data_IF_419982687548
#
_entry.id   IF_419982687548
#
_cell.length_a   1.000
_cell.length_b   1.000
_cell.length_c   1.000
_cell.angle_alpha   90.00
_cell.angle_beta   90.00
_cell.angle_gamma   90.00
#
_symmetry.space_group_name_H-M   'P 1'
#
loop_
_entity.id
_entity.type
_entity.pdbx_description
1 polymer ?
#
# COMPACT_ATOMS: atom_id res chain seq x y z
N UNK A 1 -20.35 -29.38 50.20
CA UNK A 1 -21.54 -28.32 49.85
C UNK A 1 -19.83 -26.93 49.54
N UNK A 2 -20.60 -26.06 48.42
CA UNK A 2 -19.80 -25.20 48.06
C UNK A 2 -19.31 -23.89 48.98
N UNK A 3 -18.72 -23.34 49.08
CA UNK A 3 -18.50 -22.42 50.13
C UNK A 3 -18.91 -21.21 49.47
N UNK A 4 -19.92 -20.25 50.02
CA UNK A 4 -20.60 -18.81 49.43
C UNK A 4 -19.04 -18.18 49.57
N UNK A 5 -19.22 -17.47 48.44
CA UNK A 5 -18.20 -16.24 48.51
C UNK A 5 -18.50 -14.94 47.87
N UNK A 6 -18.48 -13.94 48.84
CA UNK A 6 -18.66 -12.82 48.97
C UNK A 6 -17.81 -11.87 47.94
N UNK A 7 -17.30 -11.76 47.09
CA UNK A 7 -16.34 -11.52 45.88
C UNK A 7 -16.24 -10.87 45.28
N UNK A 8 -15.79 -9.93 44.43
CA UNK A 8 -15.75 -9.03 43.01
C UNK A 8 -14.39 -9.67 41.81
N UNK A 9 -14.87 -10.31 40.68
CA UNK A 9 -14.07 -10.92 39.86
C UNK A 9 -13.97 -9.27 38.78
N UNK A 10 -12.55 -9.12 38.65
CA UNK A 10 -12.61 -8.50 37.54
C UNK A 10 -11.41 -9.57 36.94
N UNK A 11 -12.04 -9.06 35.21
CA UNK A 11 -10.91 -10.03 34.06
C UNK A 11 -10.00 -8.60 33.00
N UNK A 12 -8.92 -9.02 33.24
CA UNK A 12 -8.12 -7.87 32.26
C UNK A 12 -7.77 -8.58 30.92
N UNK A 13 -7.49 -7.88 30.14
CA UNK A 13 -7.34 -9.27 28.34
C UNK A 13 -7.72 -8.13 27.79
N UNK A 14 -7.12 -8.76 26.44
CA UNK A 14 -7.27 -8.53 25.21
C UNK A 14 -8.20 -8.09 24.48
N UNK A 15 -9.05 -6.86 23.26
CA UNK A 15 -10.34 -7.00 23.43
C UNK A 15 -10.79 -8.01 22.79
N UNK A 16 -10.02 -8.59 21.92
CA UNK A 16 -10.36 -9.83 20.90
C UNK A 16 -10.81 -11.24 22.02
N UNK A 17 -10.37 -10.99 22.80
CA UNK A 17 -10.68 -12.30 23.95
C UNK A 17 -11.65 -11.87 24.55
N UNK A 18 -12.11 -10.84 24.94
CA UNK A 18 -13.51 -10.63 25.34
C UNK A 18 -14.59 -10.76 24.49
N UNK A 19 -14.51 -10.02 22.85
CA UNK A 19 -15.47 -10.52 22.00
C UNK A 19 -15.49 -12.08 21.67
N UNK A 20 -14.57 -13.23 22.26
CA UNK A 20 -14.63 -14.78 22.19
C UNK A 20 -15.63 -15.17 22.69
N UNK A 21 -15.39 -14.89 24.03
CA UNK A 21 -15.70 -15.08 25.07
C UNK A 21 -17.12 -14.71 25.67
N UNK A 22 -17.51 -13.24 24.92
CA UNK A 22 -19.40 -13.25 24.81
C UNK A 22 -19.83 -13.72 23.59
N UNK A 23 -19.44 -14.38 22.74
CA UNK A 23 -19.56 -14.52 21.67
C UNK A 23 -19.85 -16.12 21.65
N UNK A 24 -18.56 -17.69 22.27
CA UNK A 24 -18.37 -18.97 22.55
C UNK A 24 -19.13 -18.95 23.57
N UNK A 25 -18.82 -18.15 25.20
CA UNK A 25 -19.29 -18.95 25.97
C UNK A 25 -20.62 -17.74 26.76
N UNK A 26 -21.82 -19.11 26.83
CA UNK A 26 -23.16 -18.45 26.97
C UNK A 26 -23.06 -17.68 28.47
N UNK A 27 -22.41 -18.30 29.52
CA UNK A 27 -22.08 -18.09 30.88
C UNK A 27 -21.84 -16.96 30.84
N UNK A 28 -20.72 -16.31 29.82
CA UNK A 28 -19.93 -15.21 30.17
C UNK A 28 -20.42 -13.85 30.51
N UNK A 29 -21.67 -13.69 29.48
CA UNK A 29 -22.23 -12.47 29.74
C UNK A 29 -23.73 -12.27 30.81
N UNK A 30 -23.58 -13.52 30.94
CA UNK A 30 -24.55 -13.78 32.77
C UNK A 30 -23.73 -13.16 34.24
N UNK A 31 -22.19 -13.50 33.90
CA UNK A 31 -21.34 -13.26 35.06
C UNK A 31 -20.73 -12.21 35.40
N UNK A 32 -20.24 -11.82 33.98
CA UNK A 32 -19.61 -10.45 33.73
C UNK A 32 -20.64 -9.53 32.73
N UNK A 33 -21.10 -8.58 34.04
CA UNK A 33 -22.14 -7.69 33.53
C UNK A 33 -21.51 -6.36 32.59
N UNK A 34 -20.53 -5.84 33.23
CA UNK A 34 -20.01 -4.07 33.07
C UNK A 34 -18.76 -4.86 32.32
N UNK A 35 -18.31 -4.08 31.08
CA UNK A 35 -17.56 -4.10 30.61
C UNK A 35 -16.84 -2.83 30.08
N UNK A 36 -15.51 -3.08 30.30
CA UNK A 36 -14.74 -1.60 30.73
C UNK A 36 -13.71 -1.29 29.22
N UNK A 37 -13.98 -1.23 28.30
CA UNK A 37 -13.27 -0.51 26.95
C UNK A 37 -12.08 0.18 26.77
N UNK A 38 -11.10 0.25 26.65
CA UNK A 38 -10.06 0.96 26.73
C UNK A 38 -9.25 1.27 25.64
N UNK A 39 -9.19 2.24 24.56
CA UNK A 39 -8.68 2.65 23.30
C UNK A 39 -7.39 2.73 23.38
N UNK A 40 -6.80 1.69 22.22
CA UNK A 40 -5.22 1.98 22.18
C UNK A 40 -5.19 2.78 21.44
N UNK A 41 -5.63 4.10 21.19
CA UNK A 41 -5.22 5.50 20.85
C UNK A 41 -5.95 6.83 21.17
N UNK A 42 -5.33 8.05 20.87
CA UNK A 42 -6.05 9.28 21.30
C UNK A 42 -5.60 9.95 20.14
N UNK A 43 -6.65 11.13 20.04
CA UNK A 43 -6.42 11.94 19.27
C UNK A 43 -5.25 12.87 19.34
N UNK A 44 -4.17 13.43 18.55
CA UNK A 44 -2.89 14.39 18.49
C UNK A 44 -3.18 15.66 18.49
N UNK A 45 -3.82 16.30 19.73
CA UNK A 45 -4.22 17.59 19.93
C UNK A 45 -3.01 17.74 21.05
N UNK A 46 -2.76 19.74 20.71
CA UNK A 46 -2.18 20.40 21.65
C UNK A 46 -1.98 20.05 23.30
N UNK A 47 -3.66 19.82 23.62
CA UNK A 47 -3.77 18.92 25.20
C UNK A 47 -3.13 17.72 25.52
N UNK A 48 -3.76 16.91 24.40
CA UNK A 48 -3.36 15.30 24.63
C UNK A 48 -2.20 15.15 24.71
N UNK A 49 -0.90 15.79 23.50
CA UNK A 49 0.07 16.13 23.80
C UNK A 49 1.10 16.27 24.89
N UNK A 50 0.77 17.47 25.78
CA UNK A 50 1.15 17.80 26.99
C UNK A 50 0.95 16.89 27.81
N UNK A 51 -0.67 15.84 28.32
CA UNK A 51 -0.91 14.66 28.82
C UNK A 51 0.30 13.94 28.84
N UNK A 52 0.01 13.35 27.51
CA UNK A 52 1.43 12.63 26.98
C UNK A 52 2.57 12.67 27.53
N UNK A 53 3.32 14.33 27.46
CA UNK A 53 4.61 13.88 27.82
C UNK A 53 4.46 13.98 29.35
N UNK A 54 3.95 14.53 30.10
CA UNK A 54 3.24 14.25 31.90
C UNK A 54 3.39 12.61 31.86
N UNK A 55 2.82 11.36 31.34
CA UNK A 55 2.64 10.35 30.63
C UNK A 55 4.30 10.14 30.60
N UNK A 56 5.12 10.18 29.81
CA UNK A 56 6.30 10.00 29.87
C UNK A 56 7.47 10.38 30.64
N UNK A 57 7.10 11.60 31.43
CA UNK A 57 8.04 12.03 32.53
C UNK A 57 7.65 10.95 33.62
N UNK A 58 6.12 10.74 33.66
CA UNK A 58 5.95 9.81 34.67
C UNK A 58 6.54 8.56 35.03
N UNK A 59 6.65 7.76 33.51
CA UNK A 59 6.54 6.35 33.20
C UNK A 59 8.89 6.56 33.73
N UNK A 60 9.60 7.51 33.39
CA UNK A 60 10.78 7.93 32.95
C UNK A 60 11.01 7.82 34.49
N UNK A 61 10.69 8.24 35.50
CA UNK A 61 10.76 8.57 37.23
C UNK A 61 10.26 6.89 37.63
N UNK A 62 8.95 6.22 37.09
CA UNK A 62 8.76 5.11 37.92
C UNK A 62 9.92 3.68 37.38
N UNK A 63 10.59 4.36 36.41
CA UNK A 63 11.59 3.19 35.47
C UNK A 63 12.95 3.57 36.38
N UNK A 64 13.00 4.84 36.98
CA UNK A 64 14.51 5.52 37.51
C UNK A 64 14.97 5.75 36.25
N UNK A 65 14.46 6.14 35.32
CA UNK A 65 15.50 7.12 34.22
C UNK A 65 15.92 7.85 34.18
N UNK A 66 17.32 8.46 33.26
CA UNK A 66 17.42 9.80 33.20
C UNK A 66 16.02 10.92 32.59
N UNK A 67 16.04 12.22 32.60
CA UNK A 67 15.28 12.66 32.45
C UNK A 67 15.49 13.27 30.97
N UNK A 68 14.28 13.52 30.41
CA UNK A 68 14.23 13.78 28.86
C UNK A 68 14.14 15.13 28.70
N UNK A 69 14.86 15.38 27.47
CA UNK A 69 14.85 16.92 26.84
C UNK A 69 13.43 17.16 26.33
N UNK A 70 12.97 18.45 25.92
CA UNK A 70 12.09 18.70 25.27
C UNK A 70 12.20 17.96 24.07
N UNK A 71 13.04 17.93 23.63
CA UNK A 71 13.40 17.02 22.00
C UNK A 71 13.08 15.88 21.85
N UNK A 72 13.61 15.02 22.86
CA UNK A 72 13.37 14.20 22.81
C UNK A 72 12.25 13.55 23.42
N UNK A 73 11.39 13.86 24.23
CA UNK A 73 9.71 13.67 24.32
C UNK A 73 9.29 14.23 23.42
N UNK A 74 9.35 15.30 22.12
CA UNK A 74 8.96 15.48 20.75
C UNK A 74 9.19 14.12 20.27
N UNK A 75 10.32 13.49 19.55
CA UNK A 75 10.80 12.57 19.21
C UNK A 75 9.80 11.54 19.41
N UNK A 76 9.94 11.06 21.00
CA UNK A 76 8.68 9.98 21.12
C UNK A 76 7.55 10.27 21.01
N UNK A 77 7.05 11.07 21.11
CA UNK A 77 5.67 11.61 20.47
C UNK A 77 5.68 11.46 18.95
N UNK A 78 6.29 12.02 17.90
CA UNK A 78 6.59 11.58 16.85
C UNK A 78 6.46 9.88 16.66
N UNK A 79 6.88 9.02 17.54
CA UNK A 79 7.66 7.57 16.96
C UNK A 79 5.97 7.00 17.56
N UNK A 80 5.48 7.72 18.58
CA UNK A 80 4.10 7.32 19.12
C UNK A 80 3.06 7.13 17.97
N UNK A 81 3.00 8.29 17.18
CA UNK A 81 2.01 8.57 15.80
C UNK A 81 2.64 8.12 14.46
N UNK A 82 3.87 7.55 14.71
CA UNK A 82 4.11 6.76 13.41
C UNK A 82 4.06 5.04 13.83
N UNK A 83 3.81 4.50 15.07
CA UNK A 83 3.07 3.09 15.52
C UNK A 83 1.90 3.07 15.20
N UNK A 84 1.34 4.23 14.69
CA UNK A 84 -0.38 4.33 14.26
C UNK A 84 -0.36 4.58 13.15
N UNK A 85 0.65 5.15 12.19
CA UNK A 85 0.45 5.43 11.00
C UNK A 85 -0.39 6.32 10.70
N UNK A 86 -0.79 7.19 11.69
CA UNK A 86 -1.94 7.91 11.74
C UNK A 86 -0.68 9.54 11.96
N UNK A 87 -0.62 10.86 11.49
CA UNK A 87 -0.09 11.81 12.43
C UNK A 87 -1.56 13.07 13.38
N UNK A 88 -2.37 12.24 13.06
CA UNK A 88 -3.21 13.33 13.56
C UNK A 88 -3.64 11.96 15.24
N UNK A 89 -3.31 10.88 15.80
CA UNK A 89 -2.95 9.94 16.68
C UNK A 89 -2.34 9.79 17.44
N UNK A 90 -1.99 9.14 18.42
CA UNK A 90 -1.06 8.96 19.70
C UNK A 90 -1.68 7.39 20.31
N UNK A 91 -0.42 6.74 20.25
CA UNK A 91 -0.67 5.48 21.21
C UNK A 91 -0.52 5.45 22.24
N UNK A 92 -1.65 4.71 22.75
CA UNK A 92 -1.63 4.44 24.74
C UNK A 92 -1.04 3.33 25.23
N UNK A 93 -0.76 2.79 24.22
CA UNK A 93 0.58 1.13 24.99
C UNK A 93 1.72 1.65 25.70
N UNK A 94 1.68 1.67 27.05
CA UNK A 94 2.34 2.53 27.84
C UNK A 94 4.13 1.17 27.36
N UNK A 95 3.83 0.25 27.43
CA UNK A 95 4.84 -0.99 27.29
C UNK A 95 5.82 -0.44 26.24
N UNK A 96 5.15 -0.43 25.14
CA UNK A 96 6.38 -0.01 23.73
C UNK A 96 6.96 1.06 24.44
N UNK A 97 6.00 2.02 24.70
CA UNK A 97 6.38 3.74 25.41
C UNK A 97 8.00 3.28 26.24
N UNK A 98 7.67 2.35 27.16
CA UNK A 98 8.73 2.20 28.08
C UNK A 98 10.05 1.73 27.71
N UNK A 99 10.03 0.94 26.36
CA UNK A 99 10.88 -0.11 26.09
C UNK A 99 12.04 1.08 25.22
N UNK A 100 11.13 1.88 24.55
CA UNK A 100 11.97 2.77 23.96
C UNK A 100 12.93 3.78 24.94
N UNK A 101 11.83 4.27 25.87
CA UNK A 101 12.94 5.27 26.72
C UNK A 101 13.62 4.03 27.50
N UNK A 102 13.87 2.86 27.91
CA UNK A 102 14.76 1.99 28.56
C UNK A 102 15.82 2.02 27.67
N UNK A 103 15.67 2.02 25.86
CA UNK A 103 16.60 1.66 25.34
C UNK A 103 17.41 3.04 24.99
N UNK A 104 16.87 4.30 25.06
CA UNK A 104 17.31 5.46 24.96
C UNK A 104 18.50 6.01 26.43
N UNK A 105 17.37 5.74 27.59
CA UNK A 105 18.63 5.86 28.69
C UNK A 105 19.70 5.53 28.95
N UNK A 106 19.92 3.81 28.03
CA UNK A 106 21.20 3.02 27.65
C UNK A 106 21.99 3.43 27.16
N UNK A 107 21.18 4.36 26.12
CA UNK A 107 22.30 5.03 25.19
C UNK A 107 23.21 6.00 25.43
N UNK A 108 22.30 7.31 26.86
CA UNK A 108 22.53 8.06 27.15
C UNK A 108 23.77 7.93 27.99
N UNK A 109 23.21 6.61 29.04
CA UNK A 109 24.30 6.04 29.66
C UNK A 109 25.75 5.86 29.51
N UNK A 110 25.54 5.10 28.66
CA UNK A 110 26.95 4.58 27.54
C UNK A 110 27.38 5.93 27.37
N UNK A 111 27.34 6.96 27.09
CA UNK A 111 27.67 7.97 26.40
C UNK A 111 28.59 9.22 27.46
N UNK A 112 28.03 8.74 28.75
CA UNK A 112 28.44 9.50 30.16
C UNK A 112 27.34 10.71 30.25
N UNK A 113 26.06 10.76 29.84
CA UNK A 113 25.12 11.77 29.89
C UNK A 113 24.04 11.90 30.59
N UNK A 114 23.60 12.74 31.87
CA UNK A 114 22.98 13.01 32.53
C UNK A 114 21.26 12.87 32.08
N UNK A 115 20.82 13.47 30.50
CA UNK A 115 20.32 13.63 29.69
C UNK A 115 19.76 12.80 28.71
N UNK A 116 18.83 12.58 28.56
CA UNK A 116 18.08 11.24 27.01
C UNK A 116 17.48 12.79 26.21
N UNK A 117 18.41 12.66 25.35
CA UNK A 117 18.16 13.88 23.99
C UNK A 117 17.46 12.75 22.73
N UNK A 118 16.75 13.99 22.10
CA UNK A 118 16.27 13.55 20.78
C UNK A 118 17.07 12.70 20.33
N UNK A 119 18.69 12.55 19.94
CA UNK A 119 19.22 11.79 19.27
C UNK A 119 19.75 10.52 19.60
N UNK A 120 19.31 10.38 21.05
CA UNK A 120 19.47 8.85 21.72
C UNK A 120 18.26 8.13 21.76
N UNK A 121 17.18 8.88 21.53
CA UNK A 121 15.84 8.12 21.19
C UNK A 121 15.75 7.77 19.70
N UNK A 122 15.96 8.55 18.53
CA UNK A 122 16.50 8.29 17.55
C UNK A 122 17.33 7.15 17.48
N UNK A 123 18.81 6.97 18.24
CA UNK A 123 19.70 5.63 18.02
C UNK A 123 18.82 4.54 18.85
N UNK A 124 17.37 4.54 19.85
CA UNK A 124 17.24 3.49 20.09
C UNK A 124 16.41 2.85 19.34
N UNK A 125 15.45 3.71 18.59
CA UNK A 125 14.61 3.50 17.30
C UNK A 125 15.60 2.70 15.72
N UNK A 126 16.88 3.74 15.63
CA UNK A 126 17.41 3.13 14.43
C UNK A 126 18.18 1.61 15.08
N UNK A 127 18.63 1.59 16.05
CA UNK A 127 18.93 0.12 16.80
C UNK A 127 18.08 -0.65 16.90
N UNK A 128 16.86 -0.73 16.97
CA UNK A 128 15.51 -1.84 17.14
C UNK A 128 15.64 -1.94 15.33
N UNK A 129 15.21 -1.23 14.71
CA UNK A 129 15.06 -1.39 13.49
C UNK A 129 16.31 -2.18 12.67
N UNK A 130 17.58 -1.97 12.78
CA UNK A 130 18.58 -2.77 12.67
C UNK A 130 18.82 -4.42 13.30
N UNK A 131 18.50 -4.51 14.56
CA UNK A 131 18.70 -5.88 14.73
C UNK A 131 17.16 -6.95 14.03
N UNK A 132 16.15 -6.06 13.25
CA UNK A 132 15.15 -6.47 13.13
C UNK A 132 14.99 -6.53 11.27
N UNK A 133 15.92 -5.57 10.47
CA UNK A 133 15.87 -5.68 9.21
C UNK A 133 16.49 -6.50 8.30
N UNK A 134 17.35 -7.16 8.54
CA UNK A 134 17.96 -8.55 7.58
C UNK A 134 17.51 -8.59 6.79
N UNK A 135 16.05 -9.56 6.70
CA UNK A 135 15.40 -9.64 5.40
C UNK A 135 15.51 -8.45 4.10
N UNK A 136 15.11 -7.23 4.76
CA UNK A 136 15.15 -5.85 3.79
C UNK A 136 16.41 -5.69 3.47
N UNK A 137 17.67 -5.79 3.87
CA UNK A 137 19.12 -5.97 3.49
C UNK A 137 19.30 -6.94 2.63
N UNK A 138 18.64 -7.89 2.76
CA UNK A 138 18.94 -8.99 1.79
C UNK A 138 18.41 -8.57 0.58
N UNK A 139 17.26 -8.36 0.37
CA UNK A 139 16.33 -7.47 -0.71
C UNK A 139 16.54 -6.48 -1.58
N UNK A 140 17.19 -5.19 -0.78
CA UNK A 140 18.17 -4.59 -1.25
C UNK A 140 19.50 -4.68 -1.86
N UNK A 141 19.87 -5.84 -1.68
CA UNK A 141 21.51 -6.13 -1.76
C UNK A 141 21.23 -7.35 -3.52
N UNK A 142 19.66 -7.98 -3.56
CA UNK A 142 19.75 -8.62 -4.79
C UNK A 142 19.16 -7.32 -5.68
N UNK A 143 18.48 -6.41 -5.29
CA UNK A 143 18.06 -5.53 -6.30
C UNK A 143 19.56 -4.64 -6.59
N UNK A 144 19.96 -4.38 -5.83
CA UNK A 144 21.30 -3.71 -6.18
C UNK A 144 22.47 -4.60 -7.22
N UNK A 145 21.97 -5.93 -6.56
CA UNK A 145 23.09 -6.90 -8.24
C UNK A 145 22.46 -7.12 -8.94
N UNK A 146 21.08 -6.62 -9.44
CA UNK A 146 20.47 -6.88 -10.60
C UNK A 146 19.90 -8.24 -10.69
N UNK A 147 19.94 -8.87 -9.37
CA UNK A 147 19.39 -10.50 -9.57
C UNK A 147 17.76 -10.08 -9.23
N UNK A 148 16.83 -9.15 -8.75
CA UNK A 148 15.98 -8.92 -8.63
C UNK A 148 15.79 -7.46 -9.30
N UNK A 149 15.03 -7.38 -9.98
CA UNK A 149 14.80 -6.21 -11.50
C UNK A 149 13.59 -5.46 -11.02
N UNK A 150 14.15 -4.21 -10.38
CA UNK A 150 13.58 -3.22 -10.28
C UNK A 150 14.29 -1.81 -11.43
N UNK A 151 13.29 -1.09 -12.01
CA UNK A 151 14.15 -0.12 -12.88
C UNK A 151 13.26 1.45 -11.80
N UNK A 152 14.77 2.03 -11.94
CA UNK A 152 14.25 3.70 -10.86
C UNK A 152 14.25 4.87 -12.12
N UNK A 153 14.23 4.78 -13.26
CA UNK A 153 14.43 5.48 -14.38
C UNK A 153 14.18 4.88 -15.88
N UNK A 154 14.48 5.70 -16.74
CA UNK A 154 13.76 5.77 -17.95
C UNK A 154 12.06 5.38 -18.35
N UNK A 155 11.46 4.90 -19.35
CA UNK A 155 10.69 4.74 -19.53
C UNK A 155 10.08 3.50 -20.05
N UNK A 156 9.06 2.63 -19.81
CA UNK A 156 8.46 1.06 -20.59
C UNK A 156 7.19 1.47 -20.65
N UNK A 157 6.36 0.84 -21.29
CA UNK A 157 4.86 0.43 -22.01
C UNK A 157 4.67 -0.41 -21.27
N UNK A 158 3.47 -0.95 -20.69
CA UNK A 158 2.95 -2.00 -19.78
C UNK A 158 3.43 -2.18 -18.80
N UNK A 159 4.76 -1.52 -17.84
CA UNK A 159 5.26 -1.56 -16.97
C UNK A 159 5.41 -0.63 -15.76
N UNK A 160 5.04 -1.00 -15.17
CA UNK A 160 5.04 -0.07 -13.39
C UNK A 160 5.49 -1.08 -11.86
N UNK A 161 5.95 -0.13 -11.07
CA UNK A 161 6.58 -0.26 -10.31
C UNK A 161 5.66 -0.27 -9.09
N UNK A 162 4.67 -1.43 -8.28
CA UNK A 162 4.16 -1.31 -7.75
C UNK A 162 4.69 -1.88 -6.44
N UNK A 163 4.03 -1.07 -5.25
CA UNK A 163 4.65 -1.34 -3.69
C UNK A 163 3.56 -2.26 -2.80
N UNK A 164 4.36 -3.14 -2.10
CA UNK A 164 3.67 -4.32 -1.17
C UNK A 164 4.72 -3.56 0.12
N UNK A 165 4.07 -4.40 1.33
CA UNK A 165 4.50 -4.49 2.41
C UNK A 165 4.96 -5.99 2.64
N UNK A 166 5.90 -5.81 3.74
CA UNK A 166 6.44 -7.57 3.89
C UNK A 166 6.06 -7.07 5.73
N UNK A 167 5.74 -8.00 6.24
CA UNK A 167 5.66 -7.90 7.74
C UNK A 167 6.20 -9.07 8.40
N UNK A 168 6.70 -9.01 9.46
CA UNK A 168 7.79 -10.07 10.10
C UNK A 168 7.01 -10.06 11.26
N UNK A 169 5.73 -9.80 11.87
CA UNK A 169 5.68 -9.24 13.07
C UNK A 169 5.93 -8.12 14.14
N UNK A 170 7.65 -8.55 13.75
CA UNK A 170 8.33 -7.32 15.01
C UNK A 170 9.03 -5.75 14.09
N UNK A 171 8.58 -5.68 12.68
CA UNK A 171 9.45 -5.49 11.51
C UNK A 171 8.71 -5.27 10.81
N UNK A 172 7.88 -4.18 9.66
CA UNK A 172 7.22 -3.88 8.78
C UNK A 172 8.20 -3.24 7.85
N UNK A 173 8.18 -3.49 6.45
CA UNK A 173 8.65 -2.69 5.24
C UNK A 173 8.32 -2.56 3.76
N UNK A 174 8.39 -1.94 3.03
CA UNK A 174 7.99 -1.68 1.47
C UNK A 174 9.13 -2.62 0.86
N UNK A 175 8.63 -2.85 -0.66
CA UNK A 175 9.04 -3.55 -1.17
C UNK A 175 8.52 -3.62 -2.70
N UNK A 176 9.34 -2.79 -3.23
CA UNK A 176 8.77 -2.40 -4.74
C UNK A 176 8.96 -3.68 -5.68
N UNK A 177 8.02 -3.61 -6.04
CA UNK A 177 7.60 -4.94 -7.10
C UNK A 177 7.26 -4.34 -8.65
N UNK A 178 7.94 -5.45 -9.75
CA UNK A 178 7.43 -4.79 -10.75
C UNK A 178 6.32 -5.67 -11.41
N UNK A 179 5.46 -4.61 -11.94
CA UNK A 179 3.78 -5.30 -12.87
C UNK A 179 4.73 -5.24 -14.16
N UNK A 180 3.99 -6.04 -14.88
CA UNK A 180 3.62 -5.99 -16.19
C UNK A 180 2.49 -6.12 -16.81
N UNK A 181 1.91 -5.50 -17.75
CA UNK A 181 0.77 -6.06 -18.33
C UNK A 181 1.04 -6.42 -19.94
N UNK A 182 0.32 -7.16 -20.42
CA UNK A 182 0.55 -7.45 -21.97
C UNK A 182 -0.82 -7.66 -22.61
N UNK A 183 -1.01 -7.05 -23.76
CA UNK A 183 -2.46 -6.91 -24.37
C UNK A 183 -2.53 -7.69 -25.51
N UNK A 184 -3.57 -8.12 -26.22
CA UNK A 184 -3.63 -8.65 -27.74
C UNK A 184 -5.46 -8.64 -27.83
N UNK A 185 -5.81 -8.78 -29.34
CA UNK A 185 -6.91 -9.02 -29.27
C UNK A 185 -7.45 -10.60 -28.81
N UNK A 186 -8.42 -11.11 -28.48
CA UNK A 186 -8.70 -12.17 -27.38
C UNK A 186 -10.16 -11.93 -27.16
N UNK A 187 -10.79 -13.22 -26.34
CA UNK A 187 -11.80 -13.31 -25.39
C UNK A 187 -11.87 -13.67 -24.34
N UNK A 188 -10.56 -13.57 -23.79
CA UNK A 188 -9.92 -13.86 -22.09
C UNK A 188 -10.47 -13.04 -21.08
N UNK A 189 -10.53 -11.64 -21.41
CA UNK A 189 -10.55 -10.59 -20.57
C UNK A 189 -9.36 -10.42 -20.06
N UNK A 190 -9.21 -10.07 -18.96
CA UNK A 190 -7.78 -9.91 -17.72
C UNK A 190 -7.77 -11.07 -17.40
N UNK A 191 -6.54 -11.62 -17.53
CA UNK A 191 -5.97 -12.78 -17.45
C UNK A 191 -5.01 -12.14 -15.93
N UNK A 192 -5.20 -12.76 -14.46
CA UNK A 192 -4.03 -12.94 -13.36
C UNK A 192 -3.51 -13.38 -12.93
N UNK A 193 -1.87 -13.82 -13.51
CA UNK A 193 -1.18 -14.76 -13.62
C UNK A 193 -1.36 -15.56 -12.40
N UNK A 194 -1.15 -14.64 -11.06
CA UNK A 194 -1.12 -14.93 -9.50
C UNK A 194 -2.05 -15.55 -9.39
N UNK A 195 -3.31 -15.94 -9.76
CA UNK A 195 -4.38 -16.14 -9.61
C UNK A 195 -4.53 -17.80 -10.33
N UNK A 196 -4.51 -17.37 -11.83
CA UNK A 196 -4.21 -19.29 -12.32
C UNK A 196 -3.06 -19.91 -11.86
N UNK A 197 -1.98 -19.30 -11.09
CA UNK A 197 -1.16 -20.46 -9.87
C UNK A 197 -1.06 -20.45 -9.22
N UNK A 198 -2.51 -20.05 -8.64
CA UNK A 198 -2.94 -19.79 -6.72
C UNK A 198 -1.85 -18.93 -6.01
N UNK A 199 -1.18 -17.57 -6.57
CA UNK A 199 -0.72 -16.99 -5.95
C UNK A 199 -1.01 -16.24 -5.35
N UNK A 200 -2.55 -15.94 -5.62
CA UNK A 200 -3.31 -14.43 -5.59
C UNK A 200 -4.31 -14.62 -4.56
N UNK A 201 -3.85 -14.17 -3.52
CA UNK A 201 -5.29 -14.52 -2.41
C UNK A 201 -6.62 -13.92 -2.82
N UNK A 202 -7.39 -14.03 -1.88
CA UNK A 202 -9.21 -13.63 -2.18
C UNK A 202 -9.16 -11.93 -2.32
N UNK A 203 -8.52 -11.19 -1.73
CA UNK A 203 -8.55 -9.74 -1.88
C UNK A 203 -7.72 -9.44 -2.79
N UNK A 204 -6.49 -9.57 -3.52
CA UNK A 204 -6.20 -9.60 -4.51
C UNK A 204 -6.89 -9.75 -6.03
N UNK A 205 -7.07 -10.96 -5.98
CA UNK A 205 -8.48 -11.10 -6.89
C UNK A 205 -9.74 -10.27 -7.38
N UNK A 206 -9.99 -9.84 -6.42
CA UNK A 206 -11.06 -9.30 -5.88
C UNK A 206 -10.55 -7.53 -6.74
N UNK A 207 -9.38 -7.35 -6.40
CA UNK A 207 -8.62 -5.79 -7.22
C UNK A 207 -8.85 -6.60 -8.58
N UNK A 208 -8.66 -7.24 -9.30
CA UNK A 208 -8.14 -7.48 -10.50
C UNK A 208 -9.88 -7.35 -11.43
N UNK A 209 -10.62 -7.92 -10.63
CA UNK A 209 -12.39 -8.27 -11.06
C UNK A 209 -13.15 -6.73 -10.96
N UNK A 210 -12.01 -5.82 -9.97
CA UNK A 210 -12.92 -4.58 -9.91
C UNK A 210 -11.97 -3.21 -11.44
N UNK A 211 -10.53 -3.72 -11.50
CA UNK A 211 -10.33 -2.98 -12.82
C UNK A 211 -10.91 -3.36 -14.00
N UNK A 212 -11.18 -4.70 -13.98
CA UNK A 212 -11.49 -5.45 -15.49
C UNK A 212 -13.00 -4.88 -15.77
N UNK A 213 -13.76 -4.43 -14.06
CA UNK A 213 -15.00 -3.73 -14.75
C UNK A 213 -14.92 -2.50 -15.08
N UNK A 214 -14.23 -1.95 -14.55
CA UNK A 214 -13.73 -0.35 -14.75
C UNK A 214 -13.41 -0.30 -16.13
N UNK A 215 -12.64 -0.85 -16.66
CA UNK A 215 -12.42 -1.03 -18.26
C UNK A 215 -13.37 -1.03 -18.76
N UNK A 216 -14.34 -2.39 -18.71
CA UNK A 216 -15.58 -2.29 -19.35
C UNK A 216 -16.38 -1.28 -19.74
N UNK A 217 -16.72 -0.79 -18.41
CA UNK A 217 -18.01 0.30 -18.20
C UNK A 217 -17.50 1.83 -18.28
N UNK A 218 -15.94 1.65 -18.61
CA UNK A 218 -15.37 3.14 -18.49
C UNK A 218 -15.32 3.20 -20.50
N UNK A 219 -14.72 2.30 -21.45
CA UNK A 219 -14.35 1.95 -22.68
C UNK A 219 -15.05 1.49 -23.77
N UNK A 220 -15.79 0.41 -22.95
CA UNK A 220 -16.70 -0.53 -24.23
C UNK A 220 -18.07 -0.69 -23.68
N UNK A 221 -19.08 0.18 -23.07
CA UNK A 221 -19.88 0.51 -22.00
C UNK A 221 -21.24 -0.68 -23.11
N UNK A 222 -21.15 -0.71 -24.50
CA UNK A 222 -22.17 -1.02 -25.25
C UNK A 222 -21.67 -2.60 -25.97
N UNK A 223 -20.35 -2.47 -25.90
CA UNK A 223 -19.86 -3.59 -27.02
C UNK A 223 -19.19 -4.97 -26.17
N UNK A 224 -19.04 -5.90 -26.09
CA UNK A 224 -18.03 -7.05 -25.85
C UNK A 224 -16.98 -6.56 -25.65
N UNK A 225 -15.80 -6.66 -24.69
CA UNK A 225 -14.49 -6.74 -24.94
C UNK A 225 -13.99 -7.90 -25.64
N UNK A 226 -13.52 -7.58 -26.64
CA UNK A 226 -12.84 -8.20 -27.15
C UNK A 226 -10.85 -8.23 -27.01
N UNK A 227 -10.64 -8.19 -25.60
CA UNK A 227 -9.44 -8.11 -25.05
C UNK A 227 -9.41 -8.99 -24.32
N UNK A 228 -7.89 -9.70 -24.91
CA UNK A 228 -6.94 -10.93 -23.93
C UNK A 228 -5.97 -10.29 -23.23
N UNK A 229 -5.38 -9.82 -22.23
CA UNK A 229 -4.89 -9.31 -21.23
C UNK A 229 -4.43 -10.24 -19.89
N UNK A 230 -2.85 -10.10 -19.90
CA UNK A 230 -2.13 -10.58 -18.82
C UNK A 230 -1.53 -10.11 -17.71
N UNK A 231 -1.57 -9.95 -16.81
CA UNK A 231 -1.08 -9.09 -15.61
C UNK A 231 -0.57 -10.33 -14.58
N UNK A 232 1.08 -9.54 -14.27
CA UNK A 232 1.89 -10.43 -13.76
C UNK A 232 3.06 -9.25 -12.69
N UNK A 233 3.44 -10.07 -11.33
CA UNK A 233 4.06 -9.46 -10.61
C UNK A 233 5.64 -10.02 -10.90
N UNK A 234 6.15 -9.59 -11.41
CA UNK A 234 7.51 -9.78 -12.38
C UNK A 234 8.47 -10.66 -11.10
N UNK A 235 8.95 -11.79 -10.67
CA UNK A 235 10.03 -12.51 -9.66
C UNK A 235 8.86 -12.44 -8.18
N UNK A 236 8.09 -12.40 -8.36
CA UNK A 236 6.73 -13.04 -7.12
C UNK A 236 6.96 -14.48 -7.32
N UNK A 237 7.22 -14.92 -6.08
CA UNK A 237 7.42 -16.65 -5.92
C UNK A 237 6.56 -16.66 -4.37
N UNK A 238 5.85 -16.03 -4.10
CA UNK A 238 5.40 -16.36 -2.83
C UNK A 238 3.80 -15.40 -2.57
N UNK A 239 2.77 -15.90 -1.81
CA UNK A 239 1.24 -15.01 -2.08
C UNK A 239 1.75 -13.72 -2.08
N UNK A 240 0.33 -13.37 -2.98
CA UNK A 240 0.05 -11.89 -2.99
C UNK A 240 -0.97 -11.54 -2.43
N UNK A 241 -1.44 -10.75 -1.54
CA UNK A 241 -2.71 -10.77 -0.99
C UNK A 241 -2.77 -8.93 -0.53
N UNK A 242 -3.89 -8.41 -0.47
CA UNK A 242 -4.55 -7.26 -0.90
C UNK A 242 -4.96 -6.46 -1.96
N UNK A 243 -5.13 -5.36 -1.81
CA UNK A 243 -5.91 -4.83 -3.59
C UNK A 243 -5.11 -3.73 -3.72
N UNK A 244 -4.38 -3.10 -2.84
CA UNK A 244 -3.35 -2.03 -2.52
C UNK A 244 -2.35 -1.99 -3.85
N UNK A 245 -2.40 -2.77 -4.46
CA UNK A 245 -1.24 -2.36 -6.08
C UNK A 245 -2.68 -2.25 -7.15
N UNK A 246 -3.67 -2.82 -7.20
CA UNK A 246 -4.55 -2.52 -8.34
C UNK A 246 -4.80 -1.66 -9.00
N UNK A 247 -4.55 -0.10 -8.63
CA UNK A 247 -3.55 1.18 -9.34
C UNK A 247 -2.68 1.02 -10.30
N UNK A 248 -1.53 -0.09 -9.43
CA UNK A 248 -0.78 -0.07 -10.35
C UNK A 248 -0.81 -0.91 -11.50
N UNK A 249 -1.57 -2.56 -11.50
CA UNK A 249 -1.57 -3.22 -12.16
C UNK A 249 -2.47 -2.49 -13.34
N UNK A 250 -3.62 -1.80 -13.22
CA UNK A 250 -4.45 -0.71 -14.12
C UNK A 250 -3.57 0.13 -14.65
N UNK A 251 -2.75 1.17 -14.67
CA UNK A 251 -1.88 1.83 -14.74
C UNK A 251 -1.04 0.95 -15.75
N UNK A 252 -0.34 -0.54 -15.56
CA UNK A 252 0.21 -1.22 -16.19
C UNK A 252 -0.93 -1.23 -17.54
N UNK A 253 -1.74 -1.84 -17.37
CA UNK A 253 -3.02 -2.18 -18.46
C UNK A 253 -2.91 -1.25 -19.72
N UNK A 254 -3.28 0.33 -18.61
CA UNK A 254 -3.41 1.25 -19.68
C UNK A 254 -2.62 2.02 -20.39
N UNK A 255 -1.33 1.60 -19.95
CA UNK A 255 -0.20 1.96 -20.68
C UNK A 255 0.15 1.21 -22.06
N UNK A 256 -0.19 -0.13 -21.73
CA UNK A 256 -0.11 -1.36 -22.67
C UNK A 256 -1.37 -1.10 -24.09
N UNK A 257 -2.45 -0.41 -23.20
CA UNK A 257 -3.25 -0.33 -24.28
C UNK A 257 -3.21 0.89 -25.37
N UNK A 258 -3.12 1.81 -24.50
CA UNK A 258 -2.67 3.31 -25.30
C UNK A 258 -1.22 3.13 -25.51
N UNK A 259 -0.60 1.94 -26.02
CA UNK A 259 1.00 1.92 -26.41
C UNK A 259 1.71 3.17 -25.74
N UNK A 260 1.44 3.89 -24.35
CA UNK A 260 2.34 4.62 -23.67
C UNK A 260 3.19 4.68 -23.04
N UNK A 261 4.16 4.99 -22.72
CA UNK A 261 5.46 4.38 -22.10
C UNK A 261 5.25 5.07 -20.35
N UNK A 262 5.65 4.22 -19.19
CA UNK A 262 5.40 4.96 -18.21
C UNK A 262 6.85 4.88 -17.32
N UNK A 263 6.76 6.10 -17.01
CA UNK A 263 7.94 6.82 -16.26
C UNK A 263 8.46 5.46 -15.17
N UNK A 264 9.74 5.02 -14.74
CA UNK A 264 10.38 3.95 -13.92
C UNK A 264 10.73 4.78 -12.86
N UNK A 265 11.22 5.90 -12.82
CA UNK A 265 11.20 6.61 -11.91
C UNK A 265 10.49 6.95 -10.67
N UNK A 266 8.73 6.92 -10.78
CA UNK A 266 7.65 6.63 -10.27
C UNK A 266 7.39 5.58 -9.61
N UNK A 267 6.64 5.00 -8.54
CA UNK A 267 6.15 3.94 -8.04
C UNK A 267 4.99 4.40 -7.30
N UNK A 268 3.92 2.96 -7.55
CA UNK A 268 2.41 3.13 -7.47
C UNK A 268 2.32 2.40 -6.43
N UNK A 269 1.30 2.94 -5.26
CA UNK A 269 0.12 2.33 -4.55
C UNK A 269 -1.22 2.89 -4.13
N UNK A 270 -2.19 1.92 -4.15
CA UNK A 270 -3.54 2.40 -4.16
C UNK A 270 -4.56 1.06 -4.29
N UNK A 271 -5.67 1.51 -3.92
CA UNK A 271 -6.61 0.22 -4.51
C UNK A 271 -7.57 1.34 -5.33
N UNK A 272 -8.27 0.57 -6.44
CA UNK A 272 -9.13 1.14 -7.20
C UNK A 272 -10.32 1.07 -6.92
N UNK A 273 -11.71 1.65 -7.44
CA UNK A 273 -12.69 1.32 -6.97
C UNK A 273 -13.35 1.20 -9.01
N UNK A 274 -14.72 1.08 -8.75
CA UNK A 274 -15.47 0.63 -10.16
C UNK A 274 -15.50 2.05 -10.55
N UNK A 275 -15.55 2.92 -10.10
CA UNK A 275 -15.44 4.16 -10.61
C UNK A 275 -14.42 4.93 -11.24
N UNK A 276 -12.94 4.32 -10.48
CA UNK A 276 -12.19 4.63 -10.78
C UNK A 276 -11.09 5.60 -9.68
N UNK A 277 -11.70 6.09 -8.19
CA UNK A 277 -11.90 6.64 -7.85
C UNK A 277 -10.78 6.01 -7.15
N UNK A 278 -9.60 6.38 -6.42
CA UNK A 278 -8.34 5.55 -5.48
C UNK A 278 -8.38 5.70 -4.22
N UNK A 279 -8.73 4.69 -3.19
CA UNK A 279 -9.02 4.39 -2.27
C UNK A 279 -7.60 4.18 -1.21
N UNK A 280 -7.65 4.47 -0.18
CA UNK A 280 -6.54 4.73 0.79
C UNK A 280 -6.09 2.48 1.40
N UNK A 281 -4.85 2.82 1.38
CA UNK A 281 -3.83 1.45 1.91
C UNK A 281 -3.47 1.62 2.69
N UNK A 282 -3.25 0.42 3.65
CA UNK A 282 -2.03 0.55 4.87
C UNK A 282 -0.59 0.29 4.61
N UNK A 283 0.15 0.52 5.29
CA UNK A 283 1.32 0.74 5.23
C UNK A 283 2.03 1.80 3.97
N UNK A 284 1.69 2.65 3.86
CA UNK A 284 1.85 3.82 3.20
C UNK A 284 3.39 4.17 3.33
N UNK A 285 3.90 4.71 4.40
CA UNK A 285 5.24 4.79 5.22
C UNK A 285 6.41 3.93 4.61
N UNK A 286 5.93 2.65 4.55
CA UNK A 286 6.93 1.70 4.53
C UNK A 286 7.04 1.91 2.98
N UNK A 287 6.05 1.60 2.55
CA UNK A 287 5.77 1.57 1.06
C UNK A 287 6.73 2.60 0.12
N UNK A 288 6.84 3.93 0.70
CA UNK A 288 7.27 5.04 0.27
C UNK A 288 8.99 4.90 0.56
N UNK A 289 9.15 4.47 2.05
CA UNK A 289 10.49 4.29 2.17
C UNK A 289 11.31 3.91 1.45
N UNK A 290 10.40 2.37 1.45
CA UNK A 290 11.15 0.87 0.59
C UNK A 290 11.29 1.21 -0.69
N UNK A 291 10.80 2.37 -1.86
CA UNK A 291 10.95 2.29 -2.81
C UNK A 291 12.08 3.46 -2.78
N UNK A 292 12.17 4.58 -1.80
CA UNK A 292 13.11 5.42 -1.47
C UNK A 292 14.88 5.59 -1.04
N UNK A 293 14.57 4.17 -0.48
CA UNK A 293 15.99 3.17 -0.20
C UNK A 293 16.38 2.83 -1.44
N UNK A 294 15.85 2.30 -2.49
CA UNK A 294 16.13 2.05 -3.85
C UNK A 294 16.95 2.81 -4.30
N UNK A 295 16.09 3.86 -4.50
CA UNK A 295 16.30 4.89 -5.80
C UNK A 295 17.11 5.87 -4.32
N UNK A 296 17.35 5.82 -3.85
CA UNK A 296 18.90 6.81 -2.51
C UNK A 296 20.33 5.88 -2.69
N UNK A 297 19.85 4.64 -3.16
CA UNK A 297 21.24 3.70 -3.14
C UNK A 297 22.00 3.83 -4.67
N UNK A 298 20.84 4.42 -5.43
CA UNK A 298 21.34 4.48 -6.39
C UNK A 298 21.47 5.44 -7.04
N UNK A 299 21.33 6.62 -6.41
CA UNK A 299 21.57 8.24 -6.33
C UNK A 299 20.41 9.09 -6.73
N UNK A 300 20.05 9.55 -5.86
CA UNK A 300 18.58 10.47 -6.52
C UNK A 300 18.60 11.37 -7.14
N UNK A 301 17.82 11.70 -8.71
CA UNK A 301 18.10 12.78 -9.51
C UNK A 301 17.05 13.56 -9.35
N UNK A 302 16.14 13.49 -8.42
CA UNK A 302 14.92 14.62 -8.45
C UNK A 302 13.58 13.94 -9.44
N UNK A 303 13.92 13.24 -9.86
CA UNK A 303 12.67 12.42 -10.81
C UNK A 303 11.78 11.43 -10.10
N UNK A 304 12.70 11.30 -9.04
CA UNK A 304 11.70 9.70 -8.39
C UNK A 304 11.05 10.16 -7.25
N UNK A 305 10.26 9.47 -7.18
CA UNK A 305 8.83 9.28 -6.63
C UNK A 305 8.34 8.74 -6.58
N UNK A 306 6.99 8.56 -4.97
CA UNK A 306 5.74 7.51 -5.35
C UNK A 306 4.58 8.17 -5.35
N UNK A 307 3.72 7.86 -6.53
CA UNK A 307 1.85 8.01 -6.14
C UNK A 307 1.46 7.47 -4.93
N UNK A 308 0.63 7.56 -4.04
CA UNK A 308 -0.58 7.51 -3.14
C UNK A 308 -1.40 7.92 -2.96
N UNK A 309 -2.60 7.31 -2.62
CA UNK A 309 -4.31 7.56 -2.33
C UNK A 309 -3.81 9.20 -1.66
N UNK A 310 -4.85 10.17 -2.46
CA UNK A 310 -4.29 11.65 -1.53
C UNK A 310 -5.22 11.24 -0.32
N UNK A 311 -6.61 10.38 0.23
CA UNK A 311 -6.60 10.19 1.77
C UNK A 311 -5.87 9.22 2.78
N UNK A 312 -4.73 8.97 2.12
CA UNK A 312 -3.27 8.29 2.72
C UNK A 312 -2.43 10.02 3.10
N UNK A 313 -2.98 11.09 3.06
CA UNK A 313 -1.88 12.46 3.61
C UNK A 313 -1.97 12.30 4.64
N UNK A 314 -2.51 11.92 5.10
CA UNK A 314 -3.09 12.18 6.88
C UNK A 314 -2.76 10.90 7.64
N UNK A 315 -1.89 9.81 6.67
CA UNK A 315 -1.58 8.73 7.63
C UNK A 315 0.05 8.44 7.44
N UNK A 316 0.78 10.22 7.17
CA UNK A 316 2.31 10.38 6.35
C UNK A 316 3.01 10.37 7.46
N UNK A 317 3.78 9.56 7.92
CA UNK A 317 5.14 9.70 9.02
C UNK A 317 6.29 9.62 8.68
N UNK A 318 6.23 10.02 7.70
CA UNK A 318 7.80 9.75 7.25
C UNK A 318 9.41 9.42 7.68
N UNK A 319 10.05 8.78 7.44
CA UNK A 319 11.88 9.03 7.95
C UNK A 319 12.32 10.24 7.49
N UNK A 320 13.17 10.74 8.46
CA UNK A 320 13.84 12.09 8.58
C UNK A 320 14.27 12.73 7.38
N UNK A 321 15.08 11.20 6.90
CA UNK A 321 15.76 11.27 5.57
C UNK A 321 15.28 11.28 4.48
N UNK A 322 14.19 10.62 4.15
CA UNK A 322 13.07 10.55 2.51
C UNK A 322 12.53 12.30 2.85
N UNK A 323 11.77 12.97 4.16
CA UNK A 323 11.24 14.48 4.43
C UNK A 323 12.18 14.79 4.46
N UNK A 324 13.24 15.06 4.56
CA UNK A 324 14.68 15.89 4.01
C UNK A 324 14.73 15.98 2.33
N UNK A 325 15.04 14.77 2.00
CA UNK A 325 14.59 14.26 0.54
C UNK A 325 13.44 15.30 -0.19
N UNK A 326 12.72 14.84 -0.04
CA UNK A 326 11.46 16.06 -0.12
C UNK A 326 11.32 17.17 -0.43
N UNK A 327 11.80 17.57 0.98
CA UNK A 327 12.34 19.28 1.30
C UNK A 327 12.82 19.74 0.33
N UNK A 328 13.76 19.13 -0.07
CA UNK A 328 15.31 19.55 -0.93
C UNK A 328 15.10 18.89 -2.38
N UNK A 329 13.76 18.80 -2.71
CA UNK A 329 13.24 18.12 -4.32
C UNK A 329 13.74 17.35 -4.87
N UNK A 330 14.28 16.49 -3.68
CA UNK A 330 15.24 15.42 -4.63
C UNK A 330 14.46 14.24 -4.67
N UNK A 331 13.32 13.75 -4.34
CA UNK A 331 12.36 12.84 -3.92
C UNK A 331 11.23 13.48 -4.15
N UNK A 332 9.86 13.29 -4.53
CA UNK A 332 8.49 13.49 -4.52
C UNK A 332 7.41 12.36 -3.63
N UNK A 333 6.25 12.84 -3.05
CA UNK A 333 5.53 11.69 -3.32
C UNK A 333 3.88 12.56 -4.12
N UNK A 334 3.38 11.63 -4.66
CA UNK A 334 2.29 12.64 -5.41
C UNK A 334 0.76 11.93 -4.97
N UNK A 335 0.05 12.86 -4.31
CA UNK A 335 -1.30 12.12 -3.59
C UNK A 335 -1.87 12.23 -5.02
N UNK A 336 -2.89 11.17 -5.21
CA UNK A 336 -3.93 11.55 -6.43
C UNK A 336 -5.24 11.10 -6.03
N UNK A 337 -6.24 11.02 -6.60
CA UNK A 337 -7.34 10.71 -6.07
C UNK A 337 -8.75 10.02 -7.22
N UNK A 338 -8.01 10.45 -8.35
CA UNK A 338 -8.25 9.49 -9.93
C UNK A 338 -7.28 8.50 -10.21
N UNK A 339 -7.79 7.35 -11.24
CA UNK A 339 -7.22 6.71 -12.01
C UNK A 339 -6.27 7.92 -13.18
N UNK A 340 -7.64 9.12 -13.42
CA UNK A 340 -6.61 9.58 -14.49
C UNK A 340 -5.59 10.53 -13.98
N UNK A 341 -5.61 10.96 -13.24
CA UNK A 341 -4.37 11.65 -12.00
C UNK A 341 -3.47 10.83 -12.55
N UNK A 342 -2.99 9.65 -12.06
CA UNK A 342 -2.14 8.36 -12.12
C UNK A 342 -1.84 9.14 -13.38
N UNK A 343 -2.40 7.99 -14.07
CA UNK A 343 -1.99 7.70 -15.76
C UNK A 343 -0.87 9.40 -16.05
N UNK A 344 -1.89 10.27 -16.14
CA UNK A 344 -1.51 11.53 -16.64
C UNK A 344 0.15 11.57 -15.75
N UNK A 345 0.48 11.49 -14.77
CA UNK A 345 1.62 11.97 -13.86
C UNK A 345 2.37 11.14 -14.16
N UNK A 346 1.99 9.66 -14.66
CA UNK A 346 3.03 8.46 -15.14
C UNK A 346 3.31 8.56 -16.58
N UNK A 347 2.51 9.06 -17.44
CA UNK A 347 3.02 9.35 -19.40
C UNK A 347 3.35 10.35 -19.47
N UNK A 348 2.73 11.89 -18.60
CA UNK A 348 3.34 13.23 -19.00
C UNK A 348 2.14 13.40 -19.89
N UNK A 349 1.22 12.42 -20.52
CA UNK A 349 -0.06 12.53 -21.44
C UNK A 349 -1.26 12.74 -21.01
N UNK A 350 -1.86 13.95 -21.09
CA UNK A 350 -3.42 13.83 -20.74
C UNK A 350 -4.40 12.78 -20.58
N UNK A 351 -4.57 12.53 -19.49
CA UNK A 351 -5.63 11.25 -19.52
C UNK A 351 -7.17 11.95 -19.96
N UNK A 352 -7.51 12.69 -19.96
CA UNK A 352 -8.60 12.97 -21.13
C UNK A 352 -10.01 12.43 -20.37
N UNK A 353 -10.70 13.87 -19.99
CA UNK A 353 -12.44 13.52 -19.79
C UNK A 353 -13.21 13.54 -20.66
N UNK A 354 -14.52 12.69 -20.61
CA UNK A 354 -15.48 12.51 -22.04
C UNK A 354 -16.07 13.41 -21.96
N UNK A 355 -16.26 13.63 -23.44
CA UNK A 355 -17.82 14.82 -23.37
C UNK A 355 -19.10 14.14 -23.39
N UNK A 356 -19.78 15.42 -23.55
CA UNK A 356 -21.33 14.93 -23.39
C UNK A 356 -22.02 13.43 -24.17
N UNK A 357 -20.99 13.51 -24.97
CA UNK A 357 -21.31 11.79 -25.67
C UNK A 357 -20.38 10.76 -25.37
N UNK A 358 -19.98 10.99 -24.54
CA UNK A 358 -18.79 9.75 -23.72
C UNK A 358 -17.42 9.53 -24.27
N UNK A 359 -17.47 10.51 -25.67
CA UNK A 359 -15.84 10.63 -26.33
C UNK A 359 -14.64 11.41 -25.74
N UNK A 360 -13.65 10.89 -25.50
CA UNK A 360 -12.50 11.27 -25.26
C UNK A 360 -11.50 12.02 -26.29
N UNK A 361 -10.90 13.54 -25.78
CA UNK A 361 -10.55 14.05 -26.39
C UNK A 361 -9.34 13.28 -27.30
N UNK A 362 -8.99 13.65 -28.95
CA UNK A 362 -8.23 13.08 -29.67
C UNK A 362 -6.35 13.10 -28.43
N UNK A 363 -5.77 12.43 -28.73
CA UNK A 363 -4.41 12.27 -28.41
C UNK A 363 -3.91 11.91 -26.67
N UNK A 364 -5.18 11.88 -26.38
CA UNK A 364 -5.02 11.70 -24.82
C UNK A 364 -5.18 9.91 -24.69
N UNK A 365 -4.98 9.58 -22.93
CA UNK A 365 -4.45 8.38 -23.07
C UNK A 365 -5.78 7.30 -23.02
N UNK A 366 -6.97 7.95 -22.70
CA UNK A 366 -8.39 7.70 -22.45
C UNK A 366 -8.78 7.17 -23.94
N UNK A 367 -8.82 8.47 -24.53
CA UNK A 367 -9.00 8.12 -25.96
C UNK A 367 -8.21 7.03 -26.67
N UNK A 368 -6.79 6.85 -26.69
CA UNK A 368 -5.99 5.37 -27.44
C UNK A 368 -6.79 4.47 -26.78
N UNK A 369 -7.00 4.42 -25.44
CA UNK A 369 -7.50 2.97 -25.14
C UNK A 369 -8.39 2.35 -25.91
N UNK A 370 -9.78 3.77 -26.07
CA UNK A 370 -11.10 3.73 -26.14
C UNK A 370 -10.95 2.57 -27.53
N UNK A 371 -10.05 3.72 -28.60
CA UNK A 371 -9.52 3.37 -30.21
C UNK A 371 -9.01 2.13 -30.40
N UNK A 372 -8.30 1.22 -29.08
CA UNK A 372 -7.44 -0.26 -28.85
C UNK A 372 -8.78 -0.84 -28.92
N UNK A 373 -9.55 -0.58 -27.90
CA UNK A 373 -10.80 -1.86 -27.93
C UNK A 373 -11.79 -1.70 -28.60
N UNK A 374 -11.97 -0.39 -29.37
CA UNK A 374 -12.63 -0.59 -30.45
C UNK A 374 -12.32 -1.22 -31.50
N UNK A 375 -11.16 -1.06 -31.84
CA UNK A 375 -10.98 -1.68 -32.99
C UNK A 375 -10.27 -3.24 -32.70
N UNK A 376 -10.66 -3.72 -31.16
CA UNK A 376 -10.24 -5.10 -31.23
C UNK A 376 -11.21 -5.55 -31.35
N UNK A 377 -12.62 -5.25 -31.21
CA UNK A 377 -13.96 -5.75 -31.30
C UNK A 377 -14.77 -5.62 -32.71
N UNK A 378 -14.16 -4.93 -33.54
CA UNK A 378 -14.40 -4.42 -34.86
C UNK A 378 -13.99 -5.61 -35.72
N UNK A 379 -12.78 -5.58 -35.32
CA UNK A 379 -11.51 -6.92 -35.93
C UNK A 379 -11.98 -8.41 -35.58
N UNK A 380 -12.19 -8.82 -34.44
CA UNK A 380 -12.63 -9.86 -33.97
C UNK A 380 -14.45 -10.21 -34.56
N UNK A 381 -15.19 -9.50 -35.08
CA UNK A 381 -16.70 -9.22 -35.63
C UNK A 381 -16.55 -9.47 -36.82
N UNK A 382 -15.43 -8.83 -37.86
CA UNK A 382 -14.76 -9.24 -39.10
C UNK A 382 -14.59 -10.65 -39.55
N UNK A 383 -13.74 -10.81 -37.99
CA UNK A 383 -13.60 -12.74 -38.60
C UNK A 383 -14.47 -13.56 -38.06
N UNK A 384 -15.05 -13.21 -37.09
CA UNK A 384 -16.89 -14.38 -36.80
C UNK A 384 -17.55 -14.32 -38.31
N UNK A 385 -17.86 -13.53 -38.79
CA UNK A 385 -18.50 -12.66 -40.33
C UNK A 385 -17.94 -14.04 -41.42
N UNK A 386 -16.88 -13.90 -41.52
CA UNK A 386 -16.02 -14.17 -42.34
C UNK A 386 -15.89 -16.34 -42.23
N UNK A 387 -15.96 -17.23 -40.86
CA UNK A 387 -15.93 -18.31 -40.53
C UNK A 387 -17.79 -18.52 -41.16
N UNK A 388 -18.61 -17.63 -40.96
CA UNK A 388 -20.00 -18.15 -41.32
C UNK A 388 -20.52 -18.09 -42.69
N UNK A 389 -19.29 -17.50 -43.30
CA UNK A 389 -19.99 -17.62 -44.89
C UNK A 389 -18.97 -18.98 -46.43
N UNK A 390 -18.34 -20.06 -44.73
CA UNK A 390 -17.67 -21.31 -45.73
C UNK A 390 -18.21 -22.50 -45.36
N UNK A 391 -19.34 -22.63 -44.95
CA UNK A 391 -19.73 -23.99 -45.01
C UNK A 391 -20.95 -23.96 -46.43
N UNK A 392 -20.49 -24.89 -47.79
CA UNK A 392 -20.99 -25.20 -48.51
C UNK A 392 -22.57 -26.15 -47.96
N UNK A 393 -23.81 -26.01 -48.38
CA UNK A 393 -25.27 -26.32 -48.23
C UNK A 393 -24.34 -27.86 -48.75
N UNK A 394 -24.32 -28.49 -47.89
CA UNK A 394 -24.29 -30.24 -48.23
C UNK A 394 -25.58 -30.61 -49.10
N UNK A 395 -24.99 -31.21 -50.42
CA UNK A 395 -26.45 -31.71 -51.54
C UNK A 395 -26.40 -32.87 -50.93
N UNK A 396 -27.90 -32.69 -50.68
CA UNK A 396 -28.44 -33.83 -50.20
C UNK A 396 -28.90 -34.64 -51.20
N UNK A 397 -28.36 -36.15 -51.65
CA UNK A 397 -29.12 -36.85 -52.78
C UNK A 397 -30.15 -37.26 -51.79
N UNK A 398 -31.39 -37.73 -52.35
CA UNK A 398 -32.38 -38.89 -51.70
C UNK A 398 -31.62 -40.44 -52.52
N UNK A 399 -31.66 -41.31 -52.10
CA UNK A 399 -32.55 -42.57 -52.54
C UNK A 399 -32.41 -43.96 -51.54
#
# INVERSE_FOLDING_TARGET
EPVPLDIKVILLGEPHIYYLLSMYDPEFSELFKVAVDFDYRMDRTSGSQQLYARQIATLARQESLRPLDRYAVGRVIEHSARLLEDREKLLTHTRSLTDILREADYWAERQGHDTVTREYVQQSIDTRIHRADRVREHMQEEIRRGTMLIDSEGERTGQVNGLSVIDLGNFMFGRPSRITARVRMGDSGVVDIEREVELGGPIHSKGVFILSAFLGARFLPEQPPALSASLVFEQSYGDIEGDSASSAELFALLSALADAPVRQSIAVTGSVNQQGDIQPIGGVNEKIEGFFDICNMRGLTGDQGVIIPASNVKHLMLREDVRKAVEDRRFSVYAIDSVDDGIELLTGIPAGLPDDKGRFPDGSINRRVQQRLEHYSETMQSYAGKGSKGQPAGSGTPS
#
